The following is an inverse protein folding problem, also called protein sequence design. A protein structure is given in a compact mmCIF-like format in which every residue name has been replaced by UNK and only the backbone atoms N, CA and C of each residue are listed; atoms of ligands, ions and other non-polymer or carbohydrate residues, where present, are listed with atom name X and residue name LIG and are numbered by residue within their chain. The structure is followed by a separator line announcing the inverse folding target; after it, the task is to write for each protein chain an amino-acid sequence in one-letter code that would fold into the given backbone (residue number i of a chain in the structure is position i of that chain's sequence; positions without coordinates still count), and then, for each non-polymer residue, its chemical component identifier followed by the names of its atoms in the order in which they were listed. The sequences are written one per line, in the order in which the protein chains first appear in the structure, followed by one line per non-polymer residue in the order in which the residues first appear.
data_IF_857891096753
#
_entry.id   IF_857891096753
#
_cell.length_a   1.000
_cell.length_b   1.000
_cell.length_c   1.000
_cell.angle_alpha   90.00
_cell.angle_beta   90.00
_cell.angle_gamma   90.00
#
_symmetry.space_group_name_H-M   'P 1'
#
loop_
_entity.id
_entity.type
_entity.pdbx_description
1 polymer ?
#
# COMPACT_ATOMS: atom_id res chain seq x y z
N UNK A 1 -5.75 13.95 -1.70
CA UNK A 1 -6.62 12.04 -1.21
C UNK A 1 -6.40 12.64 0.00
N UNK A 2 -7.11 12.49 1.04
CA UNK A 2 -7.23 12.04 2.34
C UNK A 2 -6.84 10.59 2.91
N UNK A 3 -5.88 9.73 2.51
CA UNK A 3 -6.15 8.75 2.52
C UNK A 3 -5.78 7.84 4.09
N UNK A 4 -5.64 8.92 5.62
CA UNK A 4 -5.45 8.46 6.58
C UNK A 4 -6.60 8.68 7.07
N UNK A 5 -7.80 9.87 6.73
CA UNK A 5 -8.96 10.00 7.02
C UNK A 5 -9.72 9.15 6.52
N UNK A 6 -9.71 8.60 4.94
CA UNK A 6 -10.81 7.58 4.46
C UNK A 6 -10.36 6.39 5.12
N UNK A 7 -8.99 5.82 5.55
CA UNK A 7 -9.11 4.75 6.10
C UNK A 7 -9.66 4.55 7.26
N UNK A 8 -9.31 5.68 8.80
CA UNK A 8 -10.53 5.46 9.76
C UNK A 8 -12.00 5.78 9.24
N UNK A 9 -12.19 6.31 8.17
CA UNK A 9 -13.79 6.17 8.13
C UNK A 9 -14.12 5.18 7.60
N UNK A 10 -13.42 4.49 6.96
CA UNK A 10 -14.13 2.51 6.53
C UNK A 10 -13.64 1.95 7.78
N UNK A 11 -12.84 2.11 8.03
CA UNK A 11 -12.99 0.93 9.24
C UNK A 11 -14.11 1.39 10.76
N UNK A 12 -14.22 2.07 10.63
CA UNK A 12 -15.32 2.68 11.64
C UNK A 12 -16.87 2.28 11.22
N UNK A 13 -17.00 1.94 9.53
CA UNK A 13 -18.13 1.58 9.06
C UNK A 13 -18.48 0.07 8.57
N UNK A 14 -16.93 -0.61 8.65
CA UNK A 14 -16.91 -1.71 8.16
C UNK A 14 -16.26 -3.11 9.28
N UNK A 15 -15.36 -2.11 10.07
CA UNK A 15 -14.77 -3.30 10.97
C UNK A 15 -13.37 -3.37 10.45
N UNK A 16 -12.86 -3.61 9.79
CA UNK A 16 -12.20 -3.71 8.56
C UNK A 16 -10.71 -2.33 9.51
N UNK A 17 -9.40 -2.74 9.84
CA UNK A 17 -8.48 -1.74 10.44
C UNK A 17 -8.27 -0.94 9.76
N UNK A 18 -8.19 0.39 10.22
CA UNK A 18 -7.55 1.52 9.49
C UNK A 18 -6.03 1.50 8.76
N UNK A 19 -5.46 0.33 9.29
CA UNK A 19 -4.62 0.29 8.91
C UNK A 19 -3.98 -0.49 7.72
N UNK A 20 -5.09 -1.87 7.50
CA UNK A 20 -5.35 -2.48 6.95
C UNK A 20 -5.85 -1.24 5.39
N UNK A 21 -6.51 -0.63 5.63
CA UNK A 21 -7.25 0.00 4.66
C UNK A 21 -6.25 0.83 3.99
N UNK A 22 -5.64 1.77 4.93
CA UNK A 22 -4.27 2.36 4.50
C UNK A 22 -3.31 1.30 3.63
N UNK A 23 -2.44 0.48 4.06
CA UNK A 23 -1.85 -0.43 3.16
C UNK A 23 -2.06 -0.73 1.87
N UNK A 24 -3.69 -0.82 1.69
CA UNK A 24 -4.24 -1.21 -0.07
C UNK A 24 -4.44 -0.15 -0.80
N UNK A 25 -4.88 1.33 0.00
CA UNK A 25 -5.24 2.49 -0.69
C UNK A 25 -4.61 3.36 -0.69
N UNK A 26 -3.93 3.50 0.42
CA UNK A 26 -2.73 4.50 0.70
C UNK A 26 -2.20 4.62 -0.58
N UNK A 27 -0.73 5.82 -0.44
CA UNK A 27 -0.12 6.03 -1.24
C UNK A 27 0.95 4.51 -1.55
N UNK A 28 1.65 4.72 -2.89
CA UNK A 28 2.08 3.15 -2.46
C UNK A 28 1.14 1.88 -2.30
N UNK A 29 -0.04 1.55 -2.17
CA UNK A 29 -1.03 0.53 -1.77
C UNK A 29 -1.01 0.08 -3.42
N UNK A 30 -1.35 -1.06 -3.38
CA UNK A 30 -2.07 -2.06 -4.47
C UNK A 30 -2.93 -1.77 -5.02
N UNK A 31 -4.05 -0.83 -4.45
CA UNK A 31 -5.35 -0.27 -4.92
C UNK A 31 -5.89 0.81 -4.41
N UNK A 32 -5.82 1.47 -5.89
CA UNK A 32 -6.49 2.87 -6.24
C UNK A 32 -7.93 2.98 -6.18
N UNK A 33 -8.64 4.71 -5.70
CA UNK A 33 -9.55 4.97 -5.73
C UNK A 33 -9.98 5.56 -7.37
N UNK A 34 -9.82 4.63 -8.05
CA UNK A 34 -9.96 4.90 -9.37
C UNK A 34 -11.46 4.82 -9.10
N UNK A 35 -12.60 5.61 -10.17
CA UNK A 35 -14.30 5.90 -10.22
C UNK A 35 -14.39 5.53 -11.46
N UNK A 36 -13.48 5.22 -12.51
CA UNK A 36 -13.67 4.93 -13.54
C UNK A 36 -13.72 3.02 -14.08
N UNK A 37 -15.07 3.51 -15.07
CA UNK A 37 -15.47 2.02 -15.18
C UNK A 37 -14.27 1.20 -16.31
N UNK A 38 -13.61 0.21 -15.62
CA UNK A 38 -12.65 -0.29 -16.59
C UNK A 38 -13.05 -1.14 -17.57
N UNK A 39 -12.49 -2.04 -18.64
CA UNK A 39 -12.93 -2.66 -19.59
C UNK A 39 -13.09 -4.02 -18.71
N UNK A 40 -11.91 -4.23 -17.80
CA UNK A 40 -11.76 -5.53 -16.93
C UNK A 40 -12.67 -5.83 -15.94
N UNK A 41 -13.49 -4.31 -15.60
CA UNK A 41 -14.80 -4.63 -15.04
C UNK A 41 -15.76 -5.10 -15.51
N UNK A 42 -15.95 -4.61 -16.68
CA UNK A 42 -17.21 -5.15 -17.54
C UNK A 42 -17.31 -6.70 -18.39
N UNK A 43 -15.87 -6.92 -18.06
CA UNK A 43 -15.39 -8.33 -18.57
C UNK A 43 -16.19 -9.32 -17.59
N UNK A 44 -15.54 -8.89 -15.74
CA UNK A 44 -15.25 -9.50 -14.91
C UNK A 44 -16.78 -10.09 -14.46
N UNK A 45 -17.95 -8.86 -14.26
CA UNK A 45 -19.26 -8.76 -14.69
C UNK A 45 -20.07 -9.95 -15.40
N UNK A 46 -19.29 -10.03 -16.86
CA UNK A 46 -19.80 -10.50 -17.78
C UNK A 46 -19.69 -12.39 -17.75
N UNK A 47 -18.24 -12.64 -17.26
CA UNK A 47 -17.95 -13.84 -16.41
C UNK A 47 -18.65 -14.14 -15.49
N UNK A 48 -19.24 -13.67 -14.23
CA UNK A 48 -19.69 -13.79 -12.99
C UNK A 48 -21.32 -14.34 -13.43
N UNK A 49 -21.85 -13.42 -14.32
CA UNK A 49 -23.13 -13.88 -15.04
C UNK A 49 -23.38 -15.25 -15.61
N UNK A 50 -22.05 -15.62 -16.51
CA UNK A 50 -21.83 -16.86 -16.94
C UNK A 50 -21.68 -17.91 -16.20
N UNK A 51 -20.91 -17.67 -15.40
CA UNK A 51 -20.98 -18.74 -14.20
C UNK A 51 -21.80 -18.86 -13.33
N UNK A 52 -22.96 -17.74 -13.52
CA UNK A 52 -24.22 -18.27 -12.53
C UNK A 52 -25.51 -19.04 -13.12
N UNK A 53 -24.97 -18.48 -14.85
CA UNK A 53 -26.02 -19.47 -15.51
C UNK A 53 -25.39 -21.01 -15.25
N UNK A 54 -24.37 -21.22 -15.38
CA UNK A 54 -23.41 -22.50 -15.46
C UNK A 54 -24.20 -23.01 -14.24
N UNK A 55 -24.06 -22.93 -13.17
CA UNK A 55 -24.37 -23.05 -11.78
C UNK A 55 -25.92 -23.16 -11.70
N UNK A 56 -26.93 -23.03 -13.13
CA UNK A 56 -28.17 -22.98 -12.74
C UNK A 56 -28.57 -22.23 -11.44
N UNK A 57 -27.94 -21.19 -11.15
CA UNK A 57 -28.69 -19.60 -10.01
C UNK A 57 -29.32 -18.50 -10.42
N UNK A 58 -28.79 -18.31 -12.11
CA UNK A 58 -29.83 -17.75 -12.59
C UNK A 58 -30.05 -18.35 -14.20
N UNK A 59 -31.89 -17.88 -14.66
CA UNK A 59 -32.20 -18.84 -15.83
C UNK A 59 -32.38 -17.92 -17.23
N UNK A 60 -31.71 -17.04 -16.93
CA UNK A 60 -31.68 -16.18 -18.14
C UNK A 60 -30.47 -15.32 -18.18
N UNK A 61 -29.97 -15.27 -19.14
CA UNK A 61 -28.72 -13.75 -19.75
C UNK A 61 -29.51 -12.69 -19.39
N UNK A 62 -28.08 -11.99 -19.30
CA UNK A 62 -28.57 -10.39 -18.87
C UNK A 62 -27.36 -9.58 -20.12
N UNK A 63 -28.60 -8.82 -20.68
CA UNK A 63 -27.30 -7.84 -21.38
C UNK A 63 -26.67 -6.72 -20.51
N UNK A 64 -25.20 -7.01 -20.42
CA UNK A 64 -24.02 -6.03 -20.17
C UNK A 64 -25.20 -4.48 -20.52
N UNK A 65 -25.39 -4.35 -21.72
CA UNK A 65 -25.60 -3.06 -22.32
C UNK A 65 -26.32 -2.50 -21.91
N UNK A 66 -27.46 -3.08 -21.09
CA UNK A 66 -28.32 -2.69 -20.79
C UNK A 66 -28.43 -2.26 -19.29
N UNK A 67 -27.22 -3.23 -18.75
CA UNK A 67 -27.31 -3.13 -17.04
C UNK A 67 -26.24 -2.09 -17.01
N UNK A 68 -25.11 -2.76 -17.92
CA UNK A 68 -23.88 -1.39 -17.13
C UNK A 68 -23.99 -0.24 -17.83
N UNK A 69 -24.02 1.28 -17.30
CA UNK A 69 -24.28 2.89 -17.70
C UNK A 69 -23.13 3.49 -17.07
N UNK A 70 -22.32 3.80 -17.55
CA UNK A 70 -21.15 4.50 -17.18
C UNK A 70 -21.37 6.26 -17.22
N UNK A 71 -22.65 6.46 -17.96
CA UNK A 71 -22.90 7.75 -17.97
C UNK A 71 -23.29 8.33 -17.17
N UNK A 72 -23.32 8.08 -15.90
CA UNK A 72 -23.39 9.39 -14.35
C UNK A 72 -22.59 9.59 -13.66
N UNK A 73 -21.14 8.06 -14.25
CA UNK A 73 -20.06 8.24 -13.93
C UNK A 73 -19.23 9.89 -15.32
N UNK A 74 -19.52 9.66 -16.08
CA UNK A 74 -19.02 10.58 -16.67
C UNK A 74 -19.98 12.24 -17.05
N UNK A 75 -21.26 12.22 -16.50
CA UNK A 75 -21.53 13.95 -15.76
C UNK A 75 -20.64 14.01 -14.86
N UNK A 76 -20.53 13.09 -13.69
CA UNK A 76 -19.99 13.57 -12.46
C UNK A 76 -18.34 13.87 -12.81
N UNK A 77 -17.44 13.42 -13.67
CA UNK A 77 -16.45 13.59 -14.07
C UNK A 77 -15.84 15.03 -14.63
N UNK A 78 -17.29 15.22 -15.52
CA UNK A 78 -17.19 16.52 -16.04
C UNK A 78 -17.82 17.45 -15.45
N UNK A 79 -18.74 17.48 -14.47
CA UNK A 79 -19.06 18.41 -13.19
C UNK A 79 -17.89 18.89 -12.29
N UNK A 80 -16.95 17.63 -12.16
CA UNK A 80 -16.30 17.88 -11.52
C UNK A 80 -14.63 18.71 -11.96
N UNK A 81 -14.53 18.73 -13.57
CA UNK A 81 -14.08 19.07 -14.78
C UNK A 81 -12.83 18.22 -14.25
N UNK A 82 -12.77 17.50 -14.49
CA UNK A 82 -12.33 16.15 -14.58
C UNK A 82 -12.34 15.28 -16.24
N UNK A 83 -11.06 14.60 -16.72
CA UNK A 83 -11.52 13.92 -17.68
C UNK A 83 -11.54 12.58 -17.62
N UNK A 84 -12.38 12.13 -17.79
CA UNK A 84 -13.19 10.57 -17.73
C UNK A 84 -12.14 9.99 -18.45
N UNK A 85 -11.89 10.05 -20.13
CA UNK A 85 -11.40 9.65 -20.86
C UNK A 85 -9.74 9.22 -20.45
N UNK A 86 -9.25 10.21 -19.95
CA UNK A 86 -7.34 9.73 -19.73
C UNK A 86 -7.99 9.24 -18.44
N UNK A 87 -8.54 9.37 -17.32
CA UNK A 87 -8.56 8.43 -15.84
C UNK A 87 -9.12 6.75 -16.43
N UNK A 88 -9.80 6.64 -17.05
CA UNK A 88 -10.07 5.51 -17.65
C UNK A 88 -9.03 4.67 -18.64
N UNK A 89 -8.29 5.05 -19.31
CA UNK A 89 -6.90 4.81 -19.69
C UNK A 89 -5.58 5.11 -18.50
N UNK A 90 -5.68 5.24 -17.28
CA UNK A 90 -4.93 5.58 -16.55
C UNK A 90 -5.07 4.30 -15.24
N UNK A 91 -3.83 3.75 -15.02
CA UNK A 91 -3.35 2.42 -14.65
C UNK A 91 -2.52 2.40 -13.75
N UNK A 92 -1.66 3.76 -13.55
CA UNK A 92 -0.58 3.75 -12.61
C UNK A 92 -1.01 3.94 -11.53
N UNK A 93 -0.21 3.02 -10.23
CA UNK A 93 0.12 3.34 -8.75
C UNK A 93 -0.32 4.22 -8.06
N UNK A 94 -0.97 4.60 -6.89
CA UNK A 94 -1.14 5.85 -6.35
C UNK A 94 0.56 6.50 -5.72
N UNK A 95 0.34 7.84 -6.48
CA UNK A 95 1.95 8.27 -6.01
C UNK A 95 1.71 8.39 -4.79
N UNK A 96 3.45 8.38 -4.35
CA UNK A 96 3.65 9.11 -3.11
C UNK A 96 4.17 10.37 -3.39
N UNK A 97 3.89 11.31 -2.48
CA UNK A 97 4.98 13.04 -3.02
C UNK A 97 4.93 12.62 -1.26
N UNK A 98 6.24 12.83 -0.98
CA UNK A 98 7.00 12.39 0.46
C UNK A 98 8.11 13.38 0.85
N UNK A 99 7.85 13.62 1.85
CA UNK A 99 9.52 14.18 2.57
C UNK A 99 9.71 13.02 3.56
N UNK A 100 11.48 13.49 3.67
CA UNK A 100 11.91 12.28 4.80
C UNK A 100 11.26 12.75 6.40
N UNK A 101 10.91 12.15 6.98
CA UNK A 101 10.70 13.03 7.76
C UNK A 101 11.90 13.30 9.11
N UNK A 102 12.67 12.44 8.83
CA UNK A 102 14.59 12.73 9.31
C UNK A 102 15.31 14.07 9.12
N UNK A 103 15.16 14.23 7.54
CA UNK A 103 16.22 14.43 6.87
C UNK A 103 15.39 15.90 6.26
N UNK A 104 14.17 15.74 6.27
CA UNK A 104 13.75 17.08 5.65
C UNK A 104 13.55 16.69 3.86
N UNK A 105 14.22 16.19 3.58
CA UNK A 105 14.25 16.26 1.54
C UNK A 105 13.32 15.41 0.98
N UNK A 106 13.19 15.42 -0.42
CA UNK A 106 12.46 14.52 -0.76
C UNK A 106 12.66 13.11 -0.86
N UNK A 107 11.55 12.40 -1.15
CA UNK A 107 12.14 11.04 -1.15
C UNK A 107 11.74 10.41 -2.74
N UNK A 108 12.76 10.53 -3.41
CA UNK A 108 12.55 9.89 -4.69
C UNK A 108 12.91 8.34 -5.29
N UNK A 109 13.57 7.72 -4.18
CA UNK A 109 13.37 6.33 -4.25
C UNK A 109 12.29 5.69 -3.13
N UNK A 110 11.05 5.17 -3.65
CA UNK A 110 10.62 4.06 -2.93
C UNK A 110 10.87 2.90 -2.53
N UNK A 111 12.05 2.32 -3.15
CA UNK A 111 12.15 1.04 -2.96
C UNK A 111 12.60 0.43 -1.54
N UNK A 112 13.03 1.25 -0.77
CA UNK A 112 13.23 1.19 0.50
C UNK A 112 12.09 1.88 2.10
N UNK A 113 11.23 2.94 1.19
CA UNK A 113 10.68 3.06 2.03
C UNK A 113 9.83 2.89 2.85
N UNK A 114 9.98 3.50 4.37
CA UNK A 114 9.10 2.58 5.33
C UNK A 114 8.32 3.68 5.88
N UNK A 115 7.03 3.91 6.83
CA UNK A 115 5.85 4.63 6.95
C UNK A 115 5.86 3.94 8.38
N UNK A 116 5.81 5.45 9.11
CA UNK A 116 5.14 4.69 10.89
C UNK A 116 3.53 5.95 10.77
N UNK A 117 2.96 5.09 11.67
CA UNK A 117 1.76 5.73 11.65
C UNK A 117 1.44 5.89 12.94
N UNK A 118 1.31 6.85 13.69
CA UNK A 118 1.25 6.71 15.45
C UNK A 118 -0.51 7.89 15.48
N UNK A 119 -0.85 6.89 16.84
CA UNK A 119 -2.40 6.84 16.56
C UNK A 119 -2.51 8.15 17.71
N UNK A 120 -3.16 9.00 16.58
CA UNK A 120 -3.46 9.87 16.95
C UNK A 120 -2.85 11.69 15.82
N UNK A 121 -2.13 10.64 15.10
CA UNK A 121 -1.75 11.87 14.08
C UNK A 121 -2.22 11.38 12.65
N UNK A 122 -2.89 13.13 12.45
CA UNK A 122 -2.94 13.01 11.03
C UNK A 122 -2.75 12.47 9.45
N UNK A 123 -1.10 12.37 9.97
CA UNK A 123 -0.66 11.58 8.49
C UNK A 123 0.90 10.49 8.98
N UNK A 124 0.90 9.74 7.87
CA UNK A 124 1.83 8.90 8.41
C UNK A 124 3.24 9.33 8.02
N UNK A 125 4.20 9.31 8.80
CA UNK A 125 5.34 9.68 8.69
C UNK A 125 5.60 8.61 7.79
N UNK A 126 6.70 9.51 6.74
CA UNK A 126 7.46 8.60 5.62
C UNK A 126 8.93 8.78 5.67
N UNK A 127 9.59 7.54 6.11
CA UNK A 127 11.08 7.90 5.47
C UNK A 127 11.58 7.16 4.44
N UNK A 128 12.82 7.85 3.89
CA UNK A 128 13.40 7.01 2.87
C UNK A 128 14.05 6.02 3.05
N UNK A 129 13.78 5.01 3.88
CA UNK A 129 14.89 4.15 4.53
C UNK A 129 14.44 2.89 5.87
N UNK A 130 14.42 2.01 5.87
CA UNK A 130 13.76 1.12 7.23
C UNK A 130 14.62 1.55 8.21
N UNK A 131 15.93 1.73 7.99
CA UNK A 131 16.72 1.90 9.58
C UNK A 131 16.10 3.11 9.86
N UNK A 132 15.73 4.34 9.10
CA UNK A 132 15.77 5.76 9.57
C UNK A 132 14.49 5.47 10.58
N UNK A 133 13.54 4.49 10.06
CA UNK A 133 12.07 4.62 9.93
C UNK A 133 12.61 4.07 11.71
N UNK A 134 13.13 2.73 11.86
CA UNK A 134 13.00 1.85 12.96
C UNK A 134 14.27 2.56 14.02
N UNK A 135 14.90 3.30 13.60
CA UNK A 135 15.53 4.20 14.54
C UNK A 135 14.55 4.89 15.26
N UNK A 136 13.83 5.85 14.56
CA UNK A 136 12.44 6.46 14.60
C UNK A 136 11.45 5.99 15.05
N UNK A 137 10.85 4.48 15.16
CA UNK A 137 10.46 3.63 15.96
C UNK A 137 10.58 3.59 17.38
N UNK A 138 12.30 3.10 17.69
CA UNK A 138 12.28 3.32 18.93
C UNK A 138 12.31 4.39 19.94
N UNK A 139 12.55 5.93 19.35
CA UNK A 139 12.73 6.52 19.84
C UNK A 139 11.01 6.92 20.48
N UNK A 140 10.29 7.05 19.42
CA UNK A 140 8.51 7.09 19.60
C UNK A 140 8.38 5.94 20.61
N UNK A 141 8.66 5.02 21.04
CA UNK A 141 8.18 4.10 21.99
C UNK A 141 8.46 4.17 23.52
N UNK A 142 9.89 5.10 23.37
CA UNK A 142 10.63 5.44 24.51
C UNK A 142 10.01 7.03 24.70
N UNK A 143 9.19 7.28 24.08
CA UNK A 143 8.08 8.85 24.15
C UNK A 143 7.00 8.20 24.43
N UNK A 144 6.79 7.01 24.78
CA UNK A 144 5.49 6.43 25.31
C UNK A 144 4.29 6.84 23.81
N UNK A 145 4.78 7.01 22.82
CA UNK A 145 3.80 7.02 21.76
C UNK A 145 2.81 5.53 21.53
N UNK A 146 1.50 5.49 21.21
CA UNK A 146 1.10 5.01 20.73
C UNK A 146 1.15 4.76 19.37
N UNK A 147 1.93 3.34 18.86
CA UNK A 147 1.97 3.46 17.21
C UNK A 147 0.69 2.34 16.30
N UNK A 148 0.14 3.11 15.60
CA UNK A 148 -0.66 2.46 14.76
C UNK A 148 -0.14 0.98 13.94
N UNK A 149 0.99 1.90 13.22
CA UNK A 149 1.44 0.14 12.58
C UNK A 149 2.47 0.97 11.68
N UNK A 150 3.29 0.13 11.38
CA UNK A 150 4.57 0.05 11.13
C UNK A 150 4.37 -0.47 9.59
N UNK A 151 4.86 0.32 8.22
CA UNK A 151 4.77 0.02 7.24
C UNK A 151 6.29 -0.08 6.49
N UNK A 152 6.83 -0.94 5.06
CA UNK A 152 8.19 -1.15 4.54
C UNK A 152 7.29 -1.80 2.69
N UNK A 153 8.20 -0.76 2.16
CA UNK A 153 8.12 -1.20 0.82
C UNK A 153 8.95 -2.25 0.27
N UNK A 154 7.89 -3.53 -0.08
CA UNK A 154 8.75 -4.73 -0.64
C UNK A 154 9.92 -3.81 -1.66
N UNK A 155 11.17 -4.35 -1.49
CA UNK A 155 12.19 -3.98 -1.91
C UNK A 155 12.38 -5.17 -3.46
N UNK A 156 11.93 -5.87 -3.75
CA UNK A 156 11.50 -6.85 -4.81
C UNK A 156 10.41 -6.65 -5.65
N UNK A 157 9.03 -6.67 -5.14
CA UNK A 157 7.87 -6.69 -5.65
C UNK A 157 7.13 -5.13 -5.95
N UNK A 158 7.78 -4.04 -5.00
CA UNK A 158 7.32 -2.86 -4.46
C UNK A 158 5.71 -3.30 -4.11
N UNK A 159 5.18 -4.24 -3.52
CA UNK A 159 4.12 -3.93 -2.46
C UNK A 159 4.40 -3.58 -1.10
N UNK A 160 3.22 -2.68 -0.49
CA UNK A 160 3.40 -2.22 0.65
C UNK A 160 2.67 -3.21 1.32
N UNK A 161 3.76 -3.71 2.62
CA UNK A 161 3.98 -4.64 4.02
C UNK A 161 3.27 -4.02 4.89
N UNK A 162 2.95 -4.94 5.95
CA UNK A 162 2.82 -4.43 7.10
C UNK A 162 4.21 -5.03 7.98
N UNK A 163 5.46 -3.97 8.24
CA UNK A 163 6.39 -3.98 8.45
C UNK A 163 6.96 -5.12 9.93
N UNK A 164 5.95 -5.87 10.38
CA UNK A 164 5.97 -6.51 11.93
C UNK A 164 5.79 -8.03 11.31
N UNK A 165 5.06 -8.15 10.16
CA UNK A 165 4.91 -9.44 9.04
C UNK A 165 5.56 -9.49 8.02
N UNK A 166 6.67 -8.80 7.94
CA UNK A 166 7.58 -8.70 6.64
C UNK A 166 9.16 -9.44 7.62
N UNK A 167 9.93 -9.91 6.21
CA UNK A 167 11.61 -10.23 6.40
C UNK A 167 12.15 -9.14 6.02
N UNK A 168 13.28 -9.04 6.65
CA UNK A 168 14.51 -8.01 6.03
C UNK A 168 15.59 -8.99 5.82
N UNK A 169 16.37 -8.03 4.98
CA UNK A 169 17.73 -8.93 4.67
C UNK A 169 18.77 -7.45 4.21
N UNK A 170 20.11 -7.74 5.35
CA UNK A 170 21.02 -6.20 4.73
C UNK A 170 21.68 -6.77 3.50
N UNK A 171 22.24 -5.76 2.69
CA UNK A 171 23.33 -6.08 2.42
C UNK A 171 25.17 -5.85 3.14
N UNK A 172 26.07 -6.04 2.26
CA UNK A 172 27.33 -5.95 3.01
C UNK A 172 27.42 -4.43 3.50
N UNK A 173 26.86 -3.74 3.47
CA UNK A 173 26.77 -2.20 4.19
C UNK A 173 25.97 -2.14 4.80
N UNK A 174 25.10 -3.10 5.52
CA UNK A 174 24.75 -3.10 6.45
C UNK A 174 22.88 -3.06 6.05
N UNK A 175 22.68 -2.28 4.92
CA UNK A 175 21.53 -1.83 4.21
C UNK A 175 20.11 -2.50 4.07
N UNK A 176 18.93 -1.92 4.96
CA UNK A 176 17.97 -3.18 5.21
C UNK A 176 16.87 -2.93 3.65
N UNK A 177 16.34 -4.41 3.48
CA UNK A 177 15.81 -4.25 2.25
C UNK A 177 14.13 -5.24 2.92
N UNK A 178 13.18 -4.76 2.36
CA UNK A 178 11.95 -5.85 2.98
C UNK A 178 11.57 -6.63 2.01
N UNK A 179 10.82 -7.83 2.13
CA UNK A 179 10.20 -8.88 1.54
C UNK A 179 9.17 -9.38 2.30
N UNK A 180 7.96 -9.82 1.68
CA UNK A 180 6.92 -10.38 2.12
C UNK A 180 7.52 -12.01 2.35
N UNK A 181 8.67 -12.45 1.33
CA UNK A 181 8.45 -14.33 1.82
C UNK A 181 10.37 -13.95 2.51
N UNK A 182 10.29 -15.08 3.73
CA UNK A 182 11.46 -15.14 3.50
C UNK A 182 13.12 -15.74 2.40
N UNK A 183 11.84 -16.43 1.83
CA UNK A 183 13.02 -17.08 0.52
C UNK A 183 13.53 -15.90 -0.24
N UNK A 184 12.74 -15.14 -0.45
CA UNK A 184 13.82 -13.96 -1.37
C UNK A 184 14.45 -13.01 -0.23
N UNK A 185 14.24 -12.99 0.78
CA UNK A 185 15.09 -12.52 2.04
C UNK A 185 16.17 -12.70 1.78
N UNK A 186 16.24 -13.96 1.76
CA UNK A 186 17.41 -15.17 1.93
C UNK A 186 18.51 -15.02 1.08
N UNK A 187 17.74 -15.27 -0.36
CA UNK A 187 18.41 -15.29 -1.86
C UNK A 187 19.21 -13.80 -1.73
N UNK A 188 18.06 -12.94 -1.32
CA UNK A 188 18.59 -11.41 -1.49
C UNK A 188 20.03 -11.15 -0.61
N UNK A 189 20.03 -11.40 0.91
CA UNK A 189 21.04 -11.68 1.68
C UNK A 189 22.21 -12.58 1.08
N UNK A 190 22.03 -13.50 0.76
CA UNK A 190 23.42 -14.32 0.09
C UNK A 190 23.81 -13.56 -1.47
N UNK A 191 23.11 -13.16 -2.06
CA UNK A 191 23.34 -12.65 -2.96
C UNK A 191 24.34 -11.10 -2.89
N UNK A 192 23.88 -10.13 -1.70
CA UNK A 192 24.53 -8.99 -1.41
C UNK A 192 25.61 -9.25 -0.27
N UNK A 193 25.89 -10.45 0.16
CA UNK A 193 26.32 -10.80 1.45
C UNK A 193 25.85 -10.02 2.41
N UNK A 194 25.08 -10.30 2.94
CA UNK A 194 24.48 -9.90 4.16
C UNK A 194 23.64 -10.80 4.96
N UNK A 195 22.68 -10.57 5.57
CA UNK A 195 21.66 -11.74 6.61
C UNK A 195 20.56 -11.16 6.37
N UNK A 196 19.81 -12.09 6.52
CA UNK A 196 18.05 -11.81 6.75
C UNK A 196 17.55 -11.78 8.52
N UNK A 197 16.82 -10.98 8.95
CA UNK A 197 16.31 -10.36 10.02
C UNK A 197 14.56 -11.00 10.11
N UNK A 198 14.17 -10.87 10.73
CA UNK A 198 12.33 -10.53 11.24
C UNK A 198 12.48 -9.16 11.92
N UNK A 199 11.71 -8.88 11.76
CA UNK A 199 10.86 -7.15 12.19
C UNK A 199 11.48 -6.60 13.51
N UNK A 200 11.66 -7.47 14.55
CA UNK A 200 12.08 -7.56 15.97
C UNK A 200 13.91 -7.10 15.52
N UNK A 201 14.09 -8.41 15.15
CA UNK A 201 15.82 -7.95 14.37
C UNK A 201 16.42 -7.13 13.74
N UNK A 202 15.51 -7.00 12.87
CA UNK A 202 15.87 -5.44 11.91
C UNK A 202 16.16 -4.09 12.52
N UNK A 203 14.62 -4.14 13.42
CA UNK A 203 14.52 -3.12 14.46
C UNK A 203 15.90 -2.71 15.25
N UNK A 204 16.75 -4.20 16.27
CA UNK A 204 17.56 -4.05 17.28
C UNK A 204 19.01 -3.56 16.11
N UNK A 205 19.08 -4.34 14.98
CA UNK A 205 19.97 -3.76 14.10
C UNK A 205 20.24 -2.29 14.12
N UNK A 206 18.98 -1.64 13.24
CA UNK A 206 19.28 -0.21 12.84
C UNK A 206 19.19 0.40 13.80
N UNK A 207 18.89 -0.03 15.29
CA UNK A 207 19.25 0.91 16.07
C UNK A 207 21.18 0.87 16.81
N UNK A 208 21.46 -0.43 16.59
CA UNK A 208 22.96 -0.71 17.17
C UNK A 208 24.26 -0.31 16.27
N UNK A 209 23.20 0.25 14.75
CA UNK A 209 24.18 1.09 13.84
C UNK A 209 24.76 2.58 14.13
N UNK A 210 24.02 3.14 15.68
CA UNK A 210 24.00 4.17 15.65
C UNK A 210 25.79 4.44 16.17
#
# INVERSE_FOLDING_TARGET
AEPEKYSELIAKVTGVDAEVNYLFYGPLGVQTRDLSWKPEYRQAVGTAIDTLKLLKKADRGLDLNTFIDDQYIRAAFKASNLDYTAQLANYAPTPLKAVDAQSGKPITDFSHVAEIWVRGEAKVRQYASAESAFTALASLKQEGKNIRAVYAQASDSGIKLLADQAWFASDAKGRLSAFLLKGQAQQYATAQGGKVFDFTDATTQAVAVR
#
